data_IF_418712392924
#
_entry.id   IF_418712392924
#
_cell.length_a   1.000
_cell.length_b   1.000
_cell.length_c   1.000
_cell.angle_alpha   90.00
_cell.angle_beta   90.00
_cell.angle_gamma   90.00
#
_symmetry.space_group_name_H-M   'P 1'
#
loop_
_entity.id
_entity.type
_entity.pdbx_description
1 polymer ?
#
# COMPACT_ATOMS: atom_id res chain seq x y z
N UNK A 1 1.53 13.81 8.94
CA UNK A 1 1.41 14.40 7.57
C UNK A 1 1.08 13.49 6.64
N UNK A 2 0.55 13.75 5.48
CA UNK A 2 0.01 12.93 4.43
C UNK A 2 1.69 12.42 3.83
N UNK A 3 1.99 11.25 3.66
CA UNK A 3 2.80 10.59 2.77
C UNK A 3 3.26 11.50 1.38
N UNK A 4 4.17 11.96 1.21
CA UNK A 4 4.21 12.32 -0.59
C UNK A 4 4.09 13.80 -0.38
N UNK A 5 3.01 14.85 0.33
CA UNK A 5 3.15 16.02 0.62
C UNK A 5 4.45 16.85 1.03
N UNK A 6 4.65 17.40 0.09
CA UNK A 6 6.23 18.52 0.72
C UNK A 6 7.25 17.76 -0.07
N UNK A 7 6.54 16.93 -1.09
CA UNK A 7 8.08 16.17 -2.16
C UNK A 7 8.21 17.21 -3.09
N UNK A 8 9.22 17.45 -4.02
CA UNK A 8 9.42 17.90 -5.58
C UNK A 8 10.20 17.76 -6.08
N UNK A 9 10.04 17.21 -7.38
CA UNK A 9 10.59 16.41 -8.71
C UNK A 9 11.47 17.59 -9.12
N UNK A 10 12.63 17.82 -9.17
CA UNK A 10 13.38 18.61 -10.26
C UNK A 10 13.93 17.69 -11.25
N UNK A 11 12.95 18.33 -12.96
CA UNK A 11 13.94 17.82 -13.87
C UNK A 11 14.50 18.48 -14.55
N UNK A 12 15.82 18.57 -14.63
CA UNK A 12 16.43 19.46 -14.98
C UNK A 12 16.21 20.93 -14.86
N UNK A 13 16.60 22.14 -15.39
CA UNK A 13 16.75 23.57 -14.67
C UNK A 13 15.49 24.22 -15.36
N UNK A 14 14.81 23.43 -16.25
CA UNK A 14 13.33 24.18 -16.06
C UNK A 14 12.45 24.38 -15.06
N UNK A 15 12.78 23.12 -14.26
CA UNK A 15 11.90 22.95 -13.07
C UNK A 15 11.91 23.33 -11.83
N UNK A 16 13.11 24.30 -12.14
CA UNK A 16 13.68 24.83 -10.91
C UNK A 16 13.01 26.35 -10.70
N UNK A 17 12.34 26.66 -11.65
CA UNK A 17 11.70 27.88 -11.60
C UNK A 17 10.17 27.53 -10.69
N UNK A 18 9.79 26.55 -10.04
CA UNK A 18 8.94 26.24 -9.22
C UNK A 18 9.36 25.81 -7.86
N UNK A 19 10.51 25.50 -7.73
CA UNK A 19 11.47 25.27 -6.81
C UNK A 19 10.95 26.28 -5.53
N UNK A 20 11.06 28.03 -5.77
CA UNK A 20 10.62 28.85 -4.65
C UNK A 20 9.20 29.19 -4.21
N UNK A 21 8.39 28.34 -5.06
CA UNK A 21 6.83 28.57 -5.05
C UNK A 21 6.86 26.87 -3.61
N UNK A 22 7.35 26.11 -4.21
CA UNK A 22 6.98 25.21 -3.27
C UNK A 22 7.51 25.19 -1.98
N UNK A 23 8.77 26.19 -2.18
CA UNK A 23 9.37 26.32 -0.44
C UNK A 23 8.80 27.27 0.14
N UNK A 24 8.17 28.02 -0.41
CA UNK A 24 7.30 29.00 0.24
C UNK A 24 5.97 28.10 0.83
N UNK A 25 5.52 27.51 -0.16
CA UNK A 25 4.14 26.67 0.49
C UNK A 25 5.02 25.48 1.69
N UNK A 26 5.75 24.73 1.61
CA UNK A 26 6.41 23.85 2.26
C UNK A 26 7.43 23.57 3.28
N UNK A 27 8.41 24.82 2.91
CA UNK A 27 9.40 25.61 3.33
C UNK A 27 9.37 26.26 4.67
N UNK A 28 8.41 25.81 6.18
CA UNK A 28 8.24 25.83 7.01
C UNK A 28 9.25 26.54 7.66
N UNK A 29 10.27 27.64 7.74
CA UNK A 29 11.23 27.71 9.04
C UNK A 29 12.80 27.07 8.47
N UNK A 30 13.59 27.55 9.11
CA UNK A 30 14.75 26.73 9.25
C UNK A 30 15.04 25.21 9.15
N UNK A 31 13.93 24.54 8.82
CA UNK A 31 13.66 22.89 8.64
C UNK A 31 14.83 22.53 7.43
N UNK A 32 15.57 21.61 7.64
CA UNK A 32 16.57 21.02 6.63
C UNK A 32 15.68 20.33 5.79
N UNK A 33 16.24 21.17 4.02
CA UNK A 33 15.93 20.16 2.87
C UNK A 33 16.60 18.75 2.79
N UNK A 34 15.91 17.93 2.62
CA UNK A 34 16.70 16.35 2.14
C UNK A 34 16.63 16.37 0.63
N UNK A 35 17.58 16.27 -0.16
CA UNK A 35 17.69 15.90 -1.09
C UNK A 35 18.29 15.21 -2.01
N UNK A 36 17.68 14.23 -2.88
CA UNK A 36 18.13 12.69 -3.58
C UNK A 36 18.03 12.59 -4.56
N UNK A 37 18.82 12.04 -5.18
CA UNK A 37 18.79 11.22 -6.66
C UNK A 37 17.68 10.79 -7.08
N UNK A 38 17.15 11.83 -8.33
CA UNK A 38 16.18 10.73 -8.65
C UNK A 38 16.11 9.32 -9.51
N UNK A 39 15.60 8.38 -9.21
CA UNK A 39 16.36 6.92 -9.86
C UNK A 39 15.00 6.72 -10.87
N UNK A 40 15.61 6.96 -12.04
CA UNK A 40 14.22 5.96 -13.20
C UNK A 40 14.45 4.35 -13.45
N UNK A 41 14.03 3.69 -14.06
CA UNK A 41 14.19 2.75 -14.92
C UNK A 41 12.95 2.58 -15.72
N UNK A 42 13.14 0.50 -16.32
CA UNK A 42 12.30 0.47 -17.46
C UNK A 42 10.55 0.14 -16.55
N UNK A 43 10.61 -0.19 -15.05
CA UNK A 43 9.91 -0.77 -13.90
C UNK A 43 10.28 -0.32 -12.56
N UNK A 44 9.52 0.70 -12.07
CA UNK A 44 9.86 0.95 -10.91
C UNK A 44 8.57 0.26 -9.82
N UNK A 45 9.09 -0.11 -8.56
CA UNK A 45 8.19 -0.83 -8.09
C UNK A 45 8.20 -0.47 -6.72
N UNK A 46 7.50 0.09 -5.74
CA UNK A 46 7.28 0.76 -4.52
C UNK A 46 7.10 -1.09 -3.48
N UNK A 47 7.86 -0.68 -2.76
CA UNK A 47 7.38 -2.28 -1.62
C UNK A 47 7.63 -1.94 -0.14
N UNK A 48 7.26 -2.50 0.48
CA UNK A 48 7.26 -2.42 2.19
C UNK A 48 7.77 -3.71 2.65
N UNK A 49 8.66 -3.92 3.70
CA UNK A 49 8.61 -4.77 4.21
C UNK A 49 8.38 -4.58 5.94
N UNK A 50 7.86 -5.68 6.63
CA UNK A 50 7.54 -5.55 8.09
C UNK A 50 8.05 -6.34 8.61
N UNK A 51 8.58 -5.79 9.98
CA UNK A 51 9.01 -6.57 10.93
C UNK A 51 8.15 -6.51 12.29
N UNK A 52 8.51 -7.27 13.17
CA UNK A 52 8.00 -7.12 14.40
C UNK A 52 9.13 -7.69 15.43
N UNK A 53 9.05 -6.61 16.51
CA UNK A 53 9.92 -6.99 17.67
C UNK A 53 9.16 -7.04 18.86
N UNK A 54 9.30 -8.34 19.01
CA UNK A 54 8.54 -8.62 20.92
C UNK A 54 9.15 -8.36 21.48
N UNK A 55 9.35 -8.56 22.81
CA UNK A 55 10.44 -8.08 24.15
C UNK A 55 11.08 -9.70 24.33
N UNK A 56 12.18 -9.55 24.27
CA UNK A 56 13.18 -10.88 24.94
C UNK A 56 12.90 -12.01 23.20
N UNK A 57 12.05 -11.55 22.72
CA UNK A 57 12.69 -12.31 21.25
C UNK A 57 13.50 -11.76 20.49
N UNK A 58 13.84 -12.95 19.16
CA UNK A 58 14.49 -12.37 18.44
C UNK A 58 13.45 -11.69 17.32
N UNK A 59 13.85 -10.53 16.31
CA UNK A 59 12.69 -9.90 15.60
C UNK A 59 12.30 -11.05 14.53
N UNK A 60 10.69 -10.73 14.42
CA UNK A 60 10.33 -11.38 13.11
C UNK A 60 10.23 -10.37 12.04
N UNK A 61 10.08 -11.57 10.84
CA UNK A 61 9.89 -11.20 9.48
C UNK A 61 8.84 -11.46 9.13
N UNK A 62 7.65 -10.62 8.85
CA UNK A 62 6.79 -10.54 8.63
C UNK A 62 5.86 -10.91 7.01
N UNK A 63 6.07 -9.69 6.29
CA UNK A 63 5.70 -9.83 5.22
C UNK A 63 6.05 -8.32 4.35
N UNK A 64 6.09 -9.00 2.85
CA UNK A 64 6.36 -7.74 1.88
C UNK A 64 4.61 -7.41 1.29
N UNK A 65 4.65 -5.89 1.57
CA UNK A 65 3.42 -5.72 0.73
C UNK A 65 4.41 -4.55 -0.57
N UNK A 66 3.17 -4.78 -1.96
CA UNK A 66 3.39 -3.60 -2.80
C UNK A 66 3.12 -2.32 -2.58
N UNK A 67 3.40 -1.12 -3.02
CA UNK A 67 2.45 -0.05 -2.60
C UNK A 67 1.65 0.68 -3.48
N UNK A 68 0.40 1.13 -3.92
CA UNK A 68 0.29 2.01 -4.73
C UNK A 68 0.10 3.08 -4.67
N UNK A 69 1.10 4.00 -5.68
CA UNK A 69 1.32 5.23 -5.33
C UNK A 69 0.72 6.23 -6.95
N UNK A 70 0.39 7.29 -6.53
CA UNK A 70 0.17 8.42 -7.43
C UNK A 70 1.14 9.63 -7.69
N UNK A 71 1.91 9.02 -8.43
CA UNK A 71 3.67 10.42 -8.33
C UNK A 71 4.28 9.74 -7.25
N UNK A 72 4.17 10.78 -5.75
CA UNK A 72 5.00 10.51 -4.47
C UNK A 72 3.86 9.87 -3.53
N UNK A 73 2.35 9.80 -3.66
CA UNK A 73 1.36 9.71 -3.06
C UNK A 73 1.12 8.56 -2.71
N UNK A 74 1.29 7.63 -1.72
CA UNK A 74 0.36 6.55 -1.39
C UNK A 74 -0.74 6.60 -1.50
N UNK A 75 -1.45 5.98 -2.11
CA UNK A 75 -2.85 5.60 -2.01
C UNK A 75 -3.50 4.10 -1.44
N UNK A 76 -2.23 3.43 -1.53
CA UNK A 76 -2.29 1.95 -1.00
C UNK A 76 -1.40 1.18 -0.87
N UNK A 77 -2.06 -0.01 -0.45
CA UNK A 77 -1.19 -1.53 -0.11
C UNK A 77 -1.85 -2.76 -0.84
N UNK A 78 -0.93 -3.26 -1.90
CA UNK A 78 -1.46 -4.75 -1.94
C UNK A 78 -0.38 -5.81 -0.99
N UNK A 79 -1.07 -7.22 -0.53
CA UNK A 79 -0.30 -7.82 0.19
C UNK A 79 -0.66 -9.05 -0.62
N UNK A 80 0.31 -10.18 -0.95
CA UNK A 80 0.39 -11.79 -1.77
C UNK A 80 0.06 -12.69 -0.16
N UNK A 81 -0.23 -13.91 -1.00
CA UNK A 81 0.10 -15.20 0.00
C UNK A 81 1.63 -15.34 0.07
N UNK A 82 2.35 -14.84 -0.91
CA UNK A 82 3.59 -15.26 -0.28
C UNK A 82 4.33 -13.53 -0.63
N UNK A 83 5.43 -13.39 -0.30
CA UNK A 83 6.16 -12.08 -0.26
C UNK A 83 6.70 -12.00 -2.12
N UNK A 84 6.86 -12.85 -3.05
CA UNK A 84 7.08 -12.97 -4.06
C UNK A 84 5.54 -12.31 -5.20
N UNK A 85 4.65 -12.90 -4.16
CA UNK A 85 3.39 -12.35 -4.84
C UNK A 85 3.33 -10.98 -5.32
N UNK A 86 3.49 -10.12 -4.45
CA UNK A 86 3.89 -8.48 -4.84
C UNK A 86 4.16 -7.96 -5.83
N UNK A 87 5.20 -9.01 -6.09
CA UNK A 87 5.80 -8.16 -7.85
C UNK A 87 5.24 -8.95 -9.09
N UNK A 88 5.45 -8.56 -10.25
CA UNK A 88 4.40 -8.82 -11.40
C UNK A 88 4.66 -9.93 -11.88
N UNK A 89 3.74 -10.92 -12.48
CA UNK A 89 4.30 -12.37 -12.92
C UNK A 89 4.96 -11.87 -14.45
N UNK A 90 5.00 -11.81 -14.81
CA UNK A 90 6.06 -10.96 -16.00
C UNK A 90 7.57 -11.27 -15.59
N UNK A 91 7.70 -10.97 -14.58
CA UNK A 91 8.92 -11.06 -13.80
C UNK A 91 8.93 -12.60 -13.37
N UNK A 92 10.35 -13.60 -13.96
CA UNK A 92 10.28 -14.94 -13.86
C UNK A 92 10.44 -14.91 -12.30
N UNK A 93 10.05 -16.41 -11.21
CA UNK A 93 9.85 -16.52 -10.01
C UNK A 93 11.34 -16.43 -9.52
N UNK A 94 13.04 -16.94 -10.11
CA UNK A 94 13.29 -16.58 -9.78
C UNK A 94 14.22 -15.16 -9.39
N UNK A 95 13.89 -14.40 -10.10
CA UNK A 95 13.76 -12.95 -10.41
C UNK A 95 13.17 -12.54 -8.80
N UNK A 96 12.25 -12.68 -8.95
CA UNK A 96 11.57 -11.87 -7.28
C UNK A 96 12.00 -12.54 -6.17
N UNK A 97 12.57 -13.71 -6.13
CA UNK A 97 13.07 -14.64 -5.04
C UNK A 97 14.22 -13.50 -4.41
N UNK A 98 14.99 -13.52 -5.28
CA UNK A 98 16.22 -12.31 -5.46
C UNK A 98 16.44 -11.36 -5.30
N UNK A 99 14.99 -10.31 -5.51
CA UNK A 99 14.62 -9.25 -5.46
C UNK A 99 14.02 -9.09 -3.46
N UNK A 100 13.26 -10.51 -3.18
CA UNK A 100 12.24 -10.44 -1.69
C UNK A 100 13.93 -10.77 -0.69
N UNK A 101 14.92 -11.59 -0.93
CA UNK A 101 16.12 -11.45 -0.17
C UNK A 101 16.55 -10.84 -0.38
N UNK A 102 17.51 -9.81 -1.15
CA UNK A 102 17.93 -8.55 -1.28
C UNK A 102 17.34 -7.80 -0.19
N UNK A 103 16.16 -7.16 -0.45
CA UNK A 103 15.55 -6.88 0.29
C UNK A 103 15.38 -7.33 1.96
N UNK A 104 15.26 -8.49 2.00
CA UNK A 104 15.38 -8.55 3.67
C UNK A 104 16.79 -8.64 4.08
N UNK A 105 17.88 -8.89 3.22
CA UNK A 105 19.15 -8.71 3.72
C UNK A 105 19.84 -7.79 4.21
N UNK A 106 19.01 -6.28 3.54
CA UNK A 106 19.61 -4.56 3.45
C UNK A 106 18.69 -4.54 5.12
N UNK A 107 17.94 -4.88 5.31
CA UNK A 107 16.99 -4.55 7.24
C UNK A 107 17.57 -4.70 7.86
N UNK A 108 18.85 -6.08 7.60
CA UNK A 108 19.01 -6.89 8.85
C UNK A 108 20.15 -6.14 9.55
N UNK A 109 21.00 -5.76 9.23
CA UNK A 109 21.90 -4.93 9.89
C UNK A 109 21.08 -4.01 10.17
N UNK A 110 20.51 -2.74 10.26
CA UNK A 110 19.68 -1.92 10.43
C UNK A 110 18.77 -2.95 12.11
N UNK A 111 18.15 -4.37 11.68
CA UNK A 111 17.57 -4.43 12.73
C UNK A 111 18.16 -5.21 13.74
N UNK A 112 19.48 -5.69 13.62
CA UNK A 112 20.27 -6.47 14.74
C UNK A 112 20.61 -5.18 15.67
N UNK A 113 20.42 -3.41 14.87
CA UNK A 113 21.10 -2.41 16.05
C UNK A 113 20.08 -2.17 17.00
N UNK A 114 19.07 -2.11 16.29
CA UNK A 114 17.84 -1.75 17.27
C UNK A 114 16.93 -3.00 18.21
N UNK A 115 17.32 -4.12 18.05
CA UNK A 115 16.94 -5.09 18.76
C UNK A 115 17.82 -5.29 20.32
N UNK A 116 16.45 -5.50 20.53
CA UNK A 116 16.29 -5.05 22.41
C UNK A 116 16.42 -3.78 22.75
N UNK A 117 16.37 -2.96 21.91
CA UNK A 117 16.07 -1.66 22.43
C UNK A 117 14.28 -1.02 21.84
N UNK A 118 14.02 -1.44 20.43
CA UNK A 118 12.82 -1.21 20.34
C UNK A 118 11.75 -2.63 20.24
N UNK A 119 10.59 -1.86 20.67
CA UNK A 119 9.60 -3.05 20.78
C UNK A 119 8.06 -2.57 19.73
N UNK A 120 7.76 -3.24 18.97
CA UNK A 120 6.69 -3.43 18.32
C UNK A 120 6.72 -3.17 16.83
N UNK A 121 6.06 -2.96 15.68
CA UNK A 121 6.22 -3.12 14.06
C UNK A 121 6.84 -2.19 13.70
N UNK A 122 7.75 -2.67 12.55
CA UNK A 122 8.60 -1.43 12.14
C UNK A 122 8.26 -1.91 10.36
N UNK A 123 8.26 -0.52 9.82
CA UNK A 123 8.05 -0.69 8.44
C UNK A 123 9.48 -0.40 7.80
N UNK A 124 9.75 -0.84 6.35
CA UNK A 124 11.19 -0.29 5.41
C UNK A 124 10.39 -0.49 4.47
N UNK A 125 10.49 0.83 3.34
CA UNK A 125 10.01 1.25 2.19
C UNK A 125 11.22 1.15 1.25
N UNK A 126 10.92 0.43 0.55
CA UNK A 126 11.74 0.01 -0.70
C UNK A 126 11.64 0.44 -1.85
N UNK A 127 12.52 0.91 -3.15
CA UNK A 127 12.01 1.37 -4.35
C UNK A 127 13.23 -0.33 -4.95
N UNK A 128 11.75 -0.94 -5.83
CA UNK A 128 13.30 -1.65 -6.91
C UNK A 128 12.89 -1.18 -7.96
N UNK A 129 13.58 -1.28 -8.76
CA UNK A 129 14.10 -0.37 -9.82
C UNK A 129 14.73 -1.52 -11.01
N UNK A 130 13.89 -2.20 -12.32
CA UNK A 130 14.35 -3.14 -13.24
C UNK A 130 14.96 -2.61 -14.02
N UNK A 131 15.77 -3.05 -14.74
CA UNK A 131 16.68 -2.76 -15.90
C UNK A 131 17.39 -3.82 -16.71
N UNK A 132 16.30 -4.17 -17.87
CA UNK A 132 16.63 -4.79 -18.79
C UNK A 132 16.24 -6.81 -18.45
N UNK A 133 16.30 -7.45 -18.38
CA UNK A 133 15.13 -9.13 -18.49
C UNK A 133 15.81 -9.40 -17.17
N UNK A 134 16.86 -9.25 -16.74
CA UNK A 134 17.21 -10.25 -15.14
C UNK A 134 17.61 -9.38 -14.44
N UNK A 135 18.26 -7.43 -14.80
CA UNK A 135 18.47 -6.66 -14.22
C UNK A 135 17.79 -6.69 -13.07
N UNK A 136 17.77 -5.82 -11.93
CA UNK A 136 17.03 -5.03 -10.82
C UNK A 136 18.17 -4.48 -9.73
N UNK A 137 17.73 -3.09 -9.21
CA UNK A 137 18.38 -3.27 -7.93
C UNK A 137 17.36 -2.45 -7.24
N UNK A 138 17.58 -2.82 -5.40
CA UNK A 138 16.88 -2.67 -4.39
C UNK A 138 17.73 -1.41 -4.13
N UNK A 139 16.76 -0.60 -3.71
CA UNK A 139 16.92 0.78 -2.99
C UNK A 139 15.97 0.98 -1.38
N UNK A 140 16.71 0.82 0.22
CA UNK A 140 16.06 1.22 0.83
C UNK A 140 15.65 2.76 1.32
N UNK A 141 14.27 3.31 1.31
CA UNK A 141 13.88 4.66 0.91
C UNK A 141 13.57 4.80 2.30
N UNK A 142 13.20 4.61 3.08
CA UNK A 142 12.95 4.67 5.08
C UNK A 142 12.54 3.93 5.74
N UNK A 143 13.05 3.90 7.06
CA UNK A 143 12.28 3.21 8.15
C UNK A 143 11.38 3.42 9.02
N UNK A 144 10.11 2.97 9.02
CA UNK A 144 9.18 3.57 9.73
C UNK A 144 8.87 3.18 11.31
N UNK A 145 9.25 3.35 12.51
CA UNK A 145 8.91 2.36 13.42
C UNK A 145 7.82 3.20 13.81
N UNK A 146 6.87 2.21 13.26
CA UNK A 146 5.45 1.87 13.57
C UNK A 146 4.77 1.45 13.19
N UNK A 147 3.59 1.32 13.65
CA UNK A 147 2.53 0.36 12.29
C UNK A 147 2.37 1.23 11.37
N UNK A 148 1.96 0.70 9.99
CA UNK A 148 2.36 0.86 8.48
C UNK A 148 0.83 0.85 8.02
N UNK A 149 0.58 1.12 7.09
CA UNK A 149 -0.98 1.13 5.93
C UNK A 149 -0.90 -0.80 5.81
N UNK A 150 0.07 -0.90 5.77
CA UNK A 150 0.33 -2.74 5.35
C UNK A 150 0.29 -3.54 6.65
N UNK A 151 0.72 -3.33 7.39
CA UNK A 151 0.25 -3.88 9.15
C UNK A 151 -1.55 -3.78 9.16
N UNK A 152 -2.03 -3.02 8.79
CA UNK A 152 -3.32 -3.03 8.73
C UNK A 152 -3.98 -4.43 7.79
N UNK A 153 -3.86 -3.59 6.82
CA UNK A 153 -3.94 -4.94 5.86
C UNK A 153 -3.65 -6.24 5.70
N UNK A 154 -2.54 -6.48 6.31
CA UNK A 154 -2.01 -7.77 7.17
C UNK A 154 -3.05 -8.47 7.86
N UNK A 155 -3.22 -7.74 9.18
CA UNK A 155 -4.36 -7.92 9.97
C UNK A 155 -5.74 -8.46 9.89
N UNK A 156 -6.17 -7.60 8.54
CA UNK A 156 -7.34 -8.11 8.10
C UNK A 156 -7.47 -9.57 7.19
N UNK A 157 -6.07 -9.93 6.38
CA UNK A 157 -6.16 -10.73 5.49
C UNK A 157 -5.73 -11.99 6.72
N UNK A 158 -4.99 -11.97 7.68
CA UNK A 158 -4.72 -12.45 8.39
C UNK A 158 -5.69 -13.03 9.50
N UNK A 159 -7.06 -12.38 9.82
CA UNK A 159 -8.26 -13.12 10.14
C UNK A 159 -8.82 -14.25 9.26
N UNK A 160 -9.45 -13.47 8.35
CA UNK A 160 -9.76 -14.12 6.79
C UNK A 160 -9.07 -15.96 6.86
N UNK A 161 -7.80 -15.54 6.65
CA UNK A 161 -6.87 -16.63 6.50
C UNK A 161 -7.09 -17.49 7.60
N UNK A 162 -7.51 -17.07 9.10
CA UNK A 162 -7.48 -17.68 10.03
C UNK A 162 -8.68 -18.89 10.23
N UNK A 163 -9.50 -17.88 9.71
CA UNK A 163 -11.16 -18.59 9.89
C UNK A 163 -11.07 -19.50 9.05
N UNK A 164 -10.22 -20.01 8.13
CA UNK A 164 -10.26 -21.59 7.56
C UNK A 164 -10.98 -20.80 5.84
N UNK A 165 -11.58 -19.80 5.61
CA UNK A 165 -12.38 -19.60 4.79
C UNK A 165 -11.49 -19.14 3.54
N UNK A 166 -10.14 -18.40 3.44
CA UNK A 166 -9.83 -18.66 2.64
C UNK A 166 -8.15 -18.84 2.85
N UNK A 167 -7.60 -20.13 3.02
CA UNK A 167 -6.25 -20.46 3.20
C UNK A 167 -4.90 -19.87 2.52
N UNK A 168 -5.17 -19.10 2.01
CA UNK A 168 -3.79 -18.35 0.70
C UNK A 168 -4.15 -17.23 0.14
N UNK A 169 -4.90 -16.68 1.39
CA UNK A 169 -5.79 -15.03 1.14
C UNK A 169 -4.64 -13.76 0.64
N UNK A 170 -5.62 -13.42 -0.45
CA UNK A 170 -3.99 -12.13 -1.19
C UNK A 170 -5.23 -10.84 -0.28
N UNK A 171 -4.75 -9.59 -0.42
CA UNK A 171 -5.70 -8.58 -0.03
C UNK A 171 -5.08 -7.27 -0.60
N UNK A 172 -5.82 -6.46 -0.85
CA UNK A 172 -5.47 -5.03 -1.37
C UNK A 172 -6.10 -4.01 -0.61
N UNK A 173 -5.68 -2.43 -0.37
CA UNK A 173 -6.53 -1.13 -0.28
C UNK A 173 -5.98 -0.57 -0.79
N UNK A 174 -6.60 0.33 -0.67
CA UNK A 174 -6.86 1.67 -1.75
C UNK A 174 -7.47 2.76 -0.73
N UNK A 175 -7.53 4.29 -0.87
CA UNK A 175 -8.12 5.22 -0.82
C UNK A 175 -9.41 5.31 -1.81
N UNK A 176 -10.47 5.46 -1.12
CA UNK A 176 -11.48 5.69 -2.19
C UNK A 176 -12.56 7.07 -1.31
N UNK A 177 -12.53 8.24 -2.36
CA UNK A 177 -13.39 9.57 -2.28
C UNK A 177 -14.86 8.73 -3.31
N UNK A 178 -15.84 8.67 -2.61
CA UNK A 178 -17.25 8.10 -2.95
C UNK A 178 -17.88 9.75 -3.20
N UNK A 179 -18.49 9.78 -4.17
CA UNK A 179 -19.41 11.15 -4.32
C UNK A 179 -20.56 11.37 -4.06
N UNK A 180 -21.45 10.18 -3.44
CA UNK A 180 -22.29 10.74 -2.86
C UNK A 180 -22.74 10.17 -1.40
N UNK A 181 -21.93 9.09 -1.15
CA UNK A 181 -21.98 8.77 0.42
C UNK A 181 -21.38 9.10 1.17
N UNK A 182 -22.15 9.28 1.91
CA UNK A 182 -21.82 9.83 3.68
C UNK A 182 -21.69 9.03 4.76
N UNK A 183 -22.42 8.02 4.89
CA UNK A 183 -22.63 6.66 5.77
C UNK A 183 -21.91 5.47 5.40
N UNK A 184 -21.59 4.73 5.91
CA UNK A 184 -20.95 3.52 5.82
C UNK A 184 -21.34 2.71 5.03
N UNK A 185 -22.84 2.81 5.91
CA UNK A 185 -24.33 2.24 5.17
C UNK A 185 -24.61 1.88 4.20
N UNK A 186 -24.29 3.19 3.37
CA UNK A 186 -24.67 3.35 1.99
C UNK A 186 -23.61 2.93 1.26
N UNK A 187 -22.40 3.22 1.50
CA UNK A 187 -21.03 2.44 1.01
C UNK A 187 -21.92 0.96 0.72
N UNK A 188 -21.51 0.23 1.91
CA UNK A 188 -22.22 -1.34 1.82
C UNK A 188 -23.53 -1.42 0.84
N UNK A 189 -24.11 -0.67 0.95
CA UNK A 189 -25.14 -1.00 -0.30
C UNK A 189 -25.20 -0.82 -1.60
N UNK A 190 -24.42 0.14 -1.93
CA UNK A 190 -23.53 0.24 -3.40
C UNK A 190 -23.14 -0.61 -3.58
N UNK A 191 -22.03 -1.30 -2.56
CA UNK A 191 -21.09 -2.22 -3.28
C UNK A 191 -22.22 -3.45 -3.13
N UNK A 192 -23.04 -3.79 -2.58
CA UNK A 192 -24.13 -4.86 -2.57
C UNK A 192 -25.24 -5.21 -3.62
N UNK A 193 -25.32 -3.62 -4.41
CA UNK A 193 -25.88 -3.21 -5.60
C UNK A 193 -25.58 -4.35 -6.52
N UNK A 194 -26.36 -5.11 -6.98
CA UNK A 194 -26.01 -6.13 -8.02
C UNK A 194 -26.49 -5.58 -9.90
N UNK A 195 -27.24 -4.32 -9.42
CA UNK A 195 -27.72 -3.70 -10.89
C UNK A 195 -27.32 -2.51 -10.93
N UNK A 196 -26.45 -2.11 -10.19
CA UNK A 196 -25.77 -0.72 -10.29
C UNK A 196 -24.70 -0.70 -11.66
N UNK A 197 -23.90 -1.60 -11.84
CA UNK A 197 -23.38 -1.58 -12.82
C UNK A 197 -22.76 -3.37 -13.58
N UNK A 198 -22.09 -3.09 -14.64
CA UNK A 198 -21.52 -4.68 -14.83
C UNK A 198 -20.66 -5.31 -14.01
N UNK A 199 -20.73 -4.77 -13.24
CA UNK A 199 -19.41 -5.27 -11.87
C UNK A 199 -20.28 -6.43 -10.91
N UNK A 200 -21.87 -6.28 -10.76
CA UNK A 200 -22.30 -6.86 -9.70
C UNK A 200 -22.35 -6.86 -8.25
N UNK A 201 -22.60 -7.70 -7.51
CA UNK A 201 -22.29 -8.06 -5.69
C UNK A 201 -20.93 -8.21 -5.75
N UNK A 202 -20.29 -6.57 -5.24
CA UNK A 202 -18.64 -6.52 -4.94
C UNK A 202 -18.50 -6.39 -3.63
N UNK A 203 -19.50 -6.23 -2.53
CA UNK A 203 -19.52 -6.40 -0.89
C UNK A 203 -18.82 -7.73 -0.42
N UNK A 204 -17.73 -7.75 0.80
CA UNK A 204 -17.65 -9.42 1.34
C UNK A 204 -18.77 -10.29 1.67
N UNK A 205 -18.35 -11.43 0.62
CA UNK A 205 -19.12 -12.01 1.32
C UNK A 205 -18.83 -13.19 2.73
N UNK A 206 -20.03 -12.85 3.37
CA UNK A 206 -19.30 -13.26 5.00
C UNK A 206 -19.05 -14.92 5.04
N UNK A 207 -19.54 -16.19 3.65
CA UNK A 207 -19.15 -16.94 4.33
C UNK A 207 -18.08 -17.25 3.51
N UNK A 208 -17.94 -16.62 2.52
CA UNK A 208 -16.28 -17.20 1.48
C UNK A 208 -15.31 -16.32 1.62
N UNK A 209 -15.42 -14.76 2.33
CA UNK A 209 -14.68 -13.55 3.07
C UNK A 209 -14.01 -13.40 1.73
N UNK A 210 -14.55 -13.28 0.49
CA UNK A 210 -14.61 -12.66 -0.56
C UNK A 210 -14.67 -11.49 -0.66
N UNK A 211 -13.91 -10.56 -1.31
CA UNK A 211 -14.87 -8.99 -1.58
C UNK A 211 -14.46 -7.91 -1.26
N UNK A 212 -15.14 -7.03 -1.18
CA UNK A 212 -14.57 -5.63 -0.80
C UNK A 212 -15.42 -5.26 0.68
N UNK A 213 -14.73 -5.02 1.49
CA UNK A 213 -15.02 -4.41 3.12
C UNK A 213 -14.80 -2.60 2.87
N UNK A 214 -15.20 -1.91 3.81
CA UNK A 214 -15.03 -0.44 3.98
C UNK A 214 -14.60 -0.52 5.87
N UNK A 215 -12.84 0.24 5.32
CA UNK A 215 -12.79 0.59 7.15
C UNK A 215 -12.70 1.75 6.86
N UNK A 216 -12.08 2.58 8.35
CA UNK A 216 -12.13 4.22 8.68
C UNK A 216 -13.18 5.03 8.11
N UNK A 217 -14.58 4.27 8.15
CA UNK A 217 -16.13 4.88 7.71
C UNK A 217 -16.31 5.99 8.26
N UNK A 218 -15.96 6.69 9.67
CA UNK A 218 -15.52 8.31 10.05
C UNK A 218 -15.28 9.49 9.31
N UNK A 219 -14.64 8.90 8.42
CA UNK A 219 -13.61 9.49 7.26
C UNK A 219 -14.92 10.22 6.15
N UNK A 220 -16.07 9.30 6.22
CA UNK A 220 -16.77 9.63 4.88
C UNK A 220 -17.68 11.13 5.23
N UNK A 221 -18.03 11.64 6.46
CA UNK A 221 -18.13 12.42 7.02
C UNK A 221 -17.43 13.85 7.24
N UNK A 222 -16.12 14.06 6.59
CA UNK A 222 -15.10 15.19 6.05
C UNK A 222 -16.01 15.49 4.99
N UNK A 223 -15.25 17.03 4.98
CA UNK A 223 -15.88 17.97 4.05
C UNK A 223 -15.68 17.47 2.38
N UNK A 224 -14.57 16.61 2.13
CA UNK A 224 -14.31 15.74 1.36
C UNK A 224 -14.35 14.10 1.76
N UNK A 225 -15.18 13.76 1.65
CA UNK A 225 -15.29 12.51 1.75
C UNK A 225 -14.45 11.43 1.70
N UNK A 226 -13.99 10.55 2.39
CA UNK A 226 -12.66 9.39 2.07
C UNK A 226 -13.36 8.52 2.94
N UNK A 227 -12.92 7.17 2.31
CA UNK A 227 -12.93 5.90 2.95
C UNK A 227 -11.73 5.10 2.47
N UNK A 228 -11.58 3.96 3.54
CA UNK A 228 -10.27 2.96 2.71
C UNK A 228 -11.04 1.38 2.60
N UNK A 229 -11.27 1.57 0.90
CA UNK A 229 -11.50 0.00 0.70
C UNK A 229 -9.93 -1.06 0.96
N UNK A 230 -10.98 -2.36 1.77
CA UNK A 230 -9.93 -3.72 1.40
C UNK A 230 -11.04 -4.75 0.68
N UNK A 231 -10.18 -5.37 0.07
CA UNK A 231 -10.49 -6.21 -1.03
C UNK A 231 -9.31 -7.56 -0.81
N UNK A 232 -10.51 -8.71 -0.70
CA UNK A 232 -9.64 -9.84 -0.18
C UNK A 232 -10.07 -10.82 -1.22
N UNK A 233 -9.31 -11.33 -1.96
CA UNK A 233 -9.36 -12.84 -2.64
C UNK A 233 -8.11 -14.23 -2.29
N UNK A 234 -8.73 -15.09 -3.56
CA UNK A 234 -7.37 -15.93 -3.67
C UNK A 234 -6.24 -15.46 -4.25
N UNK A 235 -6.50 -14.28 -5.03
CA UNK A 235 -5.25 -14.05 -6.00
C UNK A 235 -5.28 -12.68 -5.93
N UNK A 236 -4.04 -11.68 -6.22
CA UNK A 236 -3.66 -10.43 -5.85
C UNK A 236 -4.63 -9.81 -7.44
N UNK A 237 -4.33 -10.12 -8.25
CA UNK A 237 -5.40 -10.14 -9.67
C UNK A 237 -6.86 -9.63 -9.31
N UNK A 238 -7.26 -10.74 -8.60
CA UNK A 238 -8.84 -10.87 -8.67
C UNK A 238 -9.14 -9.37 -6.70
N UNK A 239 -8.48 -9.29 -6.38
CA UNK A 239 -8.10 -8.50 -5.25
C UNK A 239 -8.29 -7.24 -5.45
N UNK A 240 -7.52 -6.91 -6.51
CA UNK A 240 -7.08 -5.50 -7.34
C UNK A 240 -8.58 -5.44 -8.25
N UNK A 241 -9.25 -6.20 -9.05
CA UNK A 241 -10.19 -5.83 -9.47
C UNK A 241 -11.37 -5.49 -8.80
N UNK A 242 -11.94 -6.34 -7.46
CA UNK A 242 -12.68 -6.11 -6.65
C UNK A 242 -12.60 -4.69 -6.14
N UNK A 243 -11.46 -4.42 -6.13
CA UNK A 243 -10.65 -3.31 -5.44
C UNK A 243 -11.37 -2.14 -6.31
N UNK A 244 -10.92 -2.19 -7.71
CA UNK A 244 -10.95 -0.80 -9.02
C UNK A 244 -12.51 -0.44 -9.21
N UNK A 245 -13.01 -2.05 -9.26
CA UNK A 245 -14.39 -1.83 -9.59
C UNK A 245 -15.29 -1.18 -8.41
N UNK A 246 -15.23 -1.52 -6.89
CA UNK A 246 -15.71 -0.90 -5.79
C UNK A 246 -15.41 0.70 -5.84
N UNK A 247 -13.70 1.06 -6.33
CA UNK A 247 -14.00 2.50 -6.81
C UNK A 247 -14.40 3.50 -7.53
N UNK A 248 -14.42 2.59 -8.73
CA UNK A 248 -15.20 3.17 -9.74
C UNK A 248 -16.57 2.93 -9.47
N UNK A 249 -16.68 1.82 -9.34
CA UNK A 249 -18.49 2.27 -8.64
C UNK A 249 -18.81 3.32 -7.81
N UNK A 250 -18.31 3.58 -6.40
CA UNK A 250 -18.41 4.68 -5.52
C UNK A 250 -18.08 5.70 -5.47
N UNK A 251 -17.43 6.53 -6.80
CA UNK A 251 -16.88 7.46 -7.04
C UNK A 251 -17.81 8.04 -8.28
N UNK A 252 -18.15 7.13 -9.26
CA UNK A 252 -19.11 7.43 -9.77
C UNK A 252 -20.52 7.53 -9.77
N UNK A 253 -20.84 6.75 -9.43
CA UNK A 253 -22.69 6.63 -8.79
C UNK A 253 -22.86 7.53 -7.71
N UNK A 254 -24.14 8.06 -8.18
CA UNK A 254 -25.00 9.19 -7.35
C UNK A 254 -25.99 8.23 -6.80
N UNK A 255 -26.44 8.60 -5.83
CA UNK A 255 -27.42 8.14 -4.60
C UNK A 255 -28.46 9.38 -4.87
N UNK A 256 -29.73 8.91 -5.78
CA UNK A 256 -30.93 9.42 -5.31
C UNK A 256 -31.18 9.79 -4.59
#
# INVERSE_FOLDING_TARGET
>A
MESGVGAYRVNGLYSLSGLPAFLKQYGRGSRPLIVEQWVDGEEVIIASLQWYFAPGREPQRRFMSRQYCDGMIHEGNVIGSRDTDVFPETWSLTLRENVVEQAWEMTKLFVQHVQGTYVGPAGFDFMVVRNGMNGFRVYLLECNARKTAGTYLESVRWQVQTSGRIPAACAAMRNCHPVSARHWREVVTLLQSKDADEFGHLAMNPDTGLGVMVALPRCLRLKQPKCLLIAIAEKIEHAEWFLNAAKKRLERTRLE
#
